data_IF_930169066738
#
_entry.id   IF_930169066738
#
_cell.length_a   1.000
_cell.length_b   1.000
_cell.length_c   1.000
_cell.angle_alpha   90.00
_cell.angle_beta   90.00
_cell.angle_gamma   90.00
#
_symmetry.space_group_name_H-M   'P 1'
#
loop_
_entity.id
_entity.type
_entity.pdbx_description
1 polymer ?
#
# COMPACT_ATOMS: atom_id res chain seq x y z
N UNK A 1 -26.70 -21.72 8.30
CA UNK A 1 -26.90 -20.80 9.91
C UNK A 1 -26.26 -21.24 10.85
N UNK A 2 -25.30 -20.72 11.48
CA UNK A 2 -24.30 -21.38 12.39
C UNK A 2 -24.78 -21.26 14.01
N UNK A 3 -25.89 -21.63 14.84
CA UNK A 3 -26.70 -20.88 15.64
C UNK A 3 -25.73 -20.31 16.85
N UNK A 4 -24.64 -20.90 16.65
CA UNK A 4 -23.53 -20.05 17.86
C UNK A 4 -23.10 -18.60 17.96
N UNK A 5 -23.36 -18.21 16.74
CA UNK A 5 -23.24 -16.62 16.38
C UNK A 5 -24.01 -15.42 16.94
N UNK A 6 -25.27 -16.38 16.99
CA UNK A 6 -26.69 -15.64 17.47
C UNK A 6 -26.09 -14.80 19.29
N UNK A 7 -25.01 -14.80 19.81
CA UNK A 7 -24.88 -14.83 21.18
C UNK A 7 -23.20 -14.23 21.36
N UNK A 8 -22.68 -13.70 20.74
CA UNK A 8 -21.26 -13.45 20.90
C UNK A 8 -21.36 -12.65 21.92
N UNK A 9 -20.21 -12.79 22.89
CA UNK A 9 -20.29 -11.63 24.21
C UNK A 9 -19.77 -10.45 23.33
N UNK A 10 -20.15 -9.32 23.98
CA UNK A 10 -19.36 -8.19 23.51
C UNK A 10 -17.67 -8.33 23.70
N UNK A 11 -17.23 -8.85 24.69
CA UNK A 11 -15.73 -9.08 24.71
C UNK A 11 -15.15 -9.50 23.76
N UNK A 12 -15.60 -10.23 22.61
CA UNK A 12 -15.05 -11.29 22.27
C UNK A 12 -15.34 -10.01 20.75
N UNK A 13 -16.06 -10.00 20.76
CA UNK A 13 -16.44 -8.74 19.34
C UNK A 13 -15.14 -7.34 19.55
N UNK A 14 -15.09 -6.76 20.64
CA UNK A 14 -13.95 -6.35 21.47
C UNK A 14 -12.54 -6.53 20.94
N UNK A 15 -12.17 -7.82 21.30
CA UNK A 15 -10.68 -7.97 21.14
C UNK A 15 -10.74 -8.63 19.43
N UNK A 16 -11.88 -8.84 18.89
CA UNK A 16 -11.56 -8.88 17.38
C UNK A 16 -11.28 -7.78 16.77
N UNK A 17 -12.18 -6.33 16.84
CA UNK A 17 -11.85 -5.41 16.31
C UNK A 17 -10.53 -4.64 17.26
N UNK A 18 -9.76 -5.23 18.35
CA UNK A 18 -8.76 -4.39 18.54
C UNK A 18 -7.61 -5.08 17.96
N UNK A 19 -7.49 -6.16 17.81
CA UNK A 19 -6.96 -7.11 17.18
C UNK A 19 -6.80 -6.51 15.37
N UNK A 20 -7.95 -5.98 14.92
CA UNK A 20 -8.02 -5.82 13.49
C UNK A 20 -7.58 -4.51 13.41
N UNK A 21 -7.40 -3.54 14.80
CA UNK A 21 -7.13 -1.81 14.50
C UNK A 21 -5.64 -2.25 14.34
N UNK A 22 -4.63 -3.22 15.20
CA UNK A 22 -3.18 -3.42 14.94
C UNK A 22 -2.94 -3.91 13.43
N UNK A 23 -3.57 -4.41 12.99
CA UNK A 23 -3.28 -5.22 11.68
C UNK A 23 -3.21 -4.10 10.68
N UNK A 24 -4.40 -2.95 10.93
CA UNK A 24 -4.80 -1.49 10.15
C UNK A 24 -3.17 -0.90 10.53
N UNK A 25 -3.09 -0.88 11.54
CA UNK A 25 -1.58 -0.19 11.90
C UNK A 25 -0.70 -0.66 11.35
N UNK A 26 -0.34 -1.84 10.96
CA UNK A 26 0.92 -2.79 11.07
C UNK A 26 0.49 -2.47 9.42
N UNK A 27 -0.39 -2.34 8.93
CA UNK A 27 -0.54 -1.92 7.28
C UNK A 27 -0.28 -0.62 6.85
N UNK A 28 -0.54 0.67 7.93
CA UNK A 28 -0.17 2.07 7.30
C UNK A 28 1.45 2.03 7.80
N UNK A 29 2.10 1.26 8.72
CA UNK A 29 3.31 1.67 8.36
C UNK A 29 4.21 1.13 7.27
N UNK A 30 3.46 -0.40 6.76
CA UNK A 30 4.16 -0.68 5.42
C UNK A 30 3.73 0.35 4.42
N UNK A 31 2.82 1.06 4.35
CA UNK A 31 2.42 1.48 3.15
C UNK A 31 3.07 3.27 3.48
N UNK A 32 3.64 3.76 4.44
CA UNK A 32 4.78 4.75 4.69
C UNK A 32 6.03 3.83 4.61
N UNK A 33 6.48 3.29 4.33
CA UNK A 33 7.67 2.82 4.37
C UNK A 33 7.45 2.17 2.76
N UNK A 34 6.47 1.81 1.87
CA UNK A 34 6.33 1.55 0.90
C UNK A 34 6.53 2.99 -0.25
N UNK A 35 6.33 3.96 0.18
CA UNK A 35 6.19 5.46 0.01
C UNK A 35 7.55 6.07 -0.18
N UNK A 36 8.10 5.55 1.33
CA UNK A 36 9.87 6.20 1.25
C UNK A 36 10.12 5.44 0.27
N UNK A 37 10.33 4.03 0.39
CA UNK A 37 11.32 3.64 -0.64
C UNK A 37 10.83 3.61 -2.08
N UNK A 38 10.21 4.38 -2.71
CA UNK A 38 9.75 4.86 -4.14
C UNK A 38 11.02 5.94 -4.19
N UNK A 39 11.29 6.58 -2.97
CA UNK A 39 11.98 7.93 -3.11
C UNK A 39 13.84 7.27 -3.01
N UNK A 40 14.11 6.06 -2.80
CA UNK A 40 15.09 5.95 -2.81
C UNK A 40 15.42 4.87 -3.82
N UNK A 41 14.51 4.53 -5.00
CA UNK A 41 14.55 3.62 -5.72
C UNK A 41 15.07 2.22 -5.65
N UNK A 42 14.80 1.64 -4.75
CA UNK A 42 15.21 0.13 -3.95
C UNK A 42 13.81 -0.57 -4.52
N UNK A 43 14.58 -0.90 -5.48
CA UNK A 43 13.17 -2.02 -6.49
C UNK A 43 12.85 -3.01 -5.63
N UNK A 44 13.65 -3.90 -5.34
CA UNK A 44 13.88 -4.98 -4.04
C UNK A 44 12.97 -5.06 -2.92
N UNK A 45 13.36 -3.70 -2.54
CA UNK A 45 12.40 -3.56 -1.23
C UNK A 45 10.72 -3.15 -1.34
N UNK A 46 10.94 -2.30 -2.40
CA UNK A 46 9.51 -1.90 -2.84
C UNK A 46 8.42 -3.19 -3.37
N UNK A 47 9.15 -4.57 -3.68
CA UNK A 47 8.58 -5.59 -3.99
C UNK A 47 8.11 -6.47 -2.68
N UNK A 48 9.15 -6.68 -2.03
CA UNK A 48 9.32 -7.08 -0.54
C UNK A 48 8.04 -6.36 0.08
N UNK A 49 7.90 -4.71 0.58
CA UNK A 49 6.82 -4.32 0.98
C UNK A 49 5.64 -4.60 0.74
N UNK A 50 4.90 -4.61 -0.55
CA UNK A 50 4.00 -5.10 -1.20
C UNK A 50 3.64 -6.37 -0.72
N UNK A 51 3.97 -7.20 -1.11
CA UNK A 51 4.29 -8.38 -0.27
C UNK A 51 3.41 -8.54 0.78
N UNK A 52 4.63 -8.12 2.02
CA UNK A 52 4.20 -8.33 3.03
C UNK A 52 2.58 -7.07 3.31
N UNK A 53 2.25 -6.03 2.67
CA UNK A 53 1.47 -5.49 2.73
C UNK A 53 -0.16 -6.23 2.18
N UNK A 54 -0.23 -7.14 1.54
CA UNK A 54 -0.99 -7.85 0.95
C UNK A 54 -0.97 -9.01 1.86
N UNK A 55 -0.16 -9.64 2.61
CA UNK A 55 -0.25 -10.34 3.56
C UNK A 55 -1.39 -10.31 5.04
N UNK A 56 -1.01 -8.46 5.35
CA UNK A 56 -1.90 -8.16 6.28
C UNK A 56 -3.46 -7.47 5.79
N UNK A 57 -3.56 -7.12 4.79
CA UNK A 57 -5.00 -7.00 4.29
C UNK A 57 -5.60 -8.57 3.89
N UNK A 58 -4.68 -9.83 3.75
CA UNK A 58 -5.26 -11.23 3.77
C UNK A 58 -5.67 -11.32 5.23
N UNK A 59 -4.77 -11.13 5.98
CA UNK A 59 -5.78 -10.96 7.80
C UNK A 59 -6.92 -10.01 8.12
N UNK A 60 -6.61 -9.06 7.61
CA UNK A 60 -7.80 -8.53 7.81
C UNK A 60 -9.15 -8.82 7.32
N UNK A 61 -9.10 -9.26 6.22
CA UNK A 61 -10.34 -9.58 5.34
C UNK A 61 -10.45 -10.91 5.80
N UNK A 62 -9.73 -12.01 6.43
CA UNK A 62 -10.10 -13.35 7.13
C UNK A 62 -10.89 -12.56 8.61
N UNK A 63 -10.27 -11.92 9.28
CA UNK A 63 -10.98 -11.23 10.51
C UNK A 63 -12.35 -10.38 9.69
N UNK A 64 -12.40 -9.78 9.00
CA UNK A 64 -13.44 -9.38 9.06
C UNK A 64 -14.63 -10.11 8.77
N UNK A 65 -14.32 -11.89 7.72
CA UNK A 65 -14.82 -12.65 7.43
C UNK A 65 -15.75 -13.08 9.45
N UNK A 66 -14.79 -13.23 9.92
CA UNK A 66 -14.74 -14.17 10.98
C UNK A 66 -15.91 -12.95 11.67
N UNK A 67 -15.53 -11.38 12.09
CA UNK A 67 -16.41 -10.58 12.52
C UNK A 67 -18.16 -10.25 11.80
N UNK A 68 -18.29 -10.68 10.61
CA UNK A 68 -19.55 -10.11 10.24
C UNK A 68 -19.71 -11.12 8.37
N UNK A 69 -20.40 -11.93 8.81
CA UNK A 69 -20.59 -12.86 7.77
C UNK A 69 -22.03 -12.91 6.85
N UNK A 70 -22.92 -11.70 7.00
CA UNK A 70 -23.83 -11.65 6.96
C UNK A 70 -24.36 -9.88 7.82
N UNK A 71 -25.50 -9.34 6.97
CA UNK A 71 -26.04 -8.13 7.06
C UNK A 71 -26.80 -7.95 8.80
N UNK A 72 -27.07 -9.22 9.06
CA UNK A 72 -27.85 -9.36 11.04
C UNK A 72 -26.52 -8.82 11.77
N UNK A 73 -25.20 -9.27 11.37
CA UNK A 73 -24.02 -9.21 11.76
C UNK A 73 -23.58 -7.92 12.12
N UNK A 74 -23.85 -6.91 11.10
CA UNK A 74 -23.38 -6.02 10.96
C UNK A 74 -24.19 -4.92 11.55
N UNK A 75 -26.00 -5.15 11.75
CA UNK A 75 -26.49 -4.58 12.36
C UNK A 75 -26.44 -4.35 14.02
N UNK A 76 -26.11 -5.77 14.30
CA UNK A 76 -25.65 -6.38 15.52
C UNK A 76 -24.13 -5.09 16.44
N UNK A 77 -23.45 -5.09 15.34
CA UNK A 77 -22.21 -4.44 15.59
C UNK A 77 -22.56 -3.02 15.69
N UNK A 78 -23.19 -2.26 14.99
CA UNK A 78 -23.84 -1.16 15.06
C UNK A 78 -24.45 -0.57 15.81
N UNK A 79 -25.74 -1.40 16.56
CA UNK A 79 -26.20 -1.99 17.79
C UNK A 79 -25.46 -1.52 19.06
N UNK A 80 -24.02 -2.34 19.21
CA UNK A 80 -23.31 -2.43 20.10
C UNK A 80 -22.46 -1.44 20.11
N UNK A 81 -22.49 -0.90 19.16
CA UNK A 81 -21.20 0.56 18.91
C UNK A 81 -22.11 1.52 19.67
N UNK A 82 -23.15 1.78 19.51
CA UNK A 82 -24.42 2.97 19.86
C UNK A 82 -24.28 2.81 21.54
N UNK A 83 -24.25 1.65 21.44
CA UNK A 83 -24.52 1.45 23.45
C UNK A 83 -22.71 1.26 24.16
N UNK A 84 -22.05 1.10 23.22
CA UNK A 84 -20.32 1.37 23.90
C UNK A 84 -19.68 2.15 23.30
N UNK A 85 -19.35 2.72 24.07
CA UNK A 85 -18.34 4.10 23.13
C UNK A 85 -17.01 3.72 23.05
N UNK A 86 -16.46 2.59 23.93
CA UNK A 86 -14.82 2.07 23.68
C UNK A 86 -15.36 1.27 22.11
N UNK A 87 -16.30 0.66 21.87
CA UNK A 87 -16.85 -0.09 20.45
C UNK A 87 -16.01 0.88 19.73
N UNK A 88 -17.22 2.04 19.84
CA UNK A 88 -17.42 3.21 18.62
C UNK A 88 -15.86 3.69 18.40
N UNK A 89 -14.96 3.78 19.74
CA UNK A 89 -13.85 4.76 19.82
C UNK A 89 -12.96 3.74 18.83
N UNK A 90 -12.97 2.66 18.91
CA UNK A 90 -12.08 1.43 17.57
C UNK A 90 -12.68 1.46 16.57
N UNK A 91 -13.87 1.47 16.19
CA UNK A 91 -14.02 1.74 15.13
C UNK A 91 -13.99 3.19 14.12
N UNK A 92 -13.91 3.86 14.97
CA UNK A 92 -13.61 5.46 14.47
C UNK A 92 -11.95 5.36 14.37
N UNK A 93 -11.40 4.80 15.06
CA UNK A 93 -9.89 4.56 14.84
C UNK A 93 -9.00 4.08 13.95
N UNK A 94 -10.15 2.64 13.25
CA UNK A 94 -9.90 2.06 12.23
C UNK A 94 -10.00 2.28 10.92
N UNK A 95 -11.36 3.15 11.25
CA UNK A 95 -12.09 4.00 9.48
C UNK A 95 -10.89 4.80 9.55
N UNK A 96 -10.24 5.80 10.35
CA UNK A 96 -9.10 7.04 10.91
C UNK A 96 -7.87 6.11 10.03
N UNK A 97 -7.42 5.37 10.23
CA UNK A 97 -6.54 4.64 9.80
C UNK A 97 -6.89 3.92 7.83
N UNK A 98 -7.94 4.12 7.58
CA UNK A 98 -8.07 3.31 6.26
C UNK A 98 -8.11 4.52 5.41
N UNK A 99 -8.74 5.74 5.91
CA UNK A 99 -8.37 6.94 5.57
C UNK A 99 -6.66 7.54 4.91
N UNK A 100 -6.53 7.40 5.81
CA UNK A 100 -4.84 7.27 5.79
C UNK A 100 -4.32 6.57 5.00
N UNK A 101 -4.65 5.24 5.34
CA UNK A 101 -3.77 4.50 4.01
C UNK A 101 -4.27 4.87 2.76
N UNK A 102 -5.52 4.91 2.31
CA UNK A 102 -6.08 5.86 1.01
C UNK A 102 -5.42 6.71 0.83
N UNK A 103 -5.06 7.96 1.52
CA UNK A 103 -4.46 9.04 0.95
C UNK A 103 -2.70 8.76 0.31
N UNK A 104 -2.07 7.84 1.29
CA UNK A 104 -1.06 7.43 0.90
C UNK A 104 -1.11 6.40 -0.18
N UNK A 105 -2.20 5.61 -0.97
CA UNK A 105 -1.51 5.11 -1.74
C UNK A 105 -1.92 6.38 -3.12
N UNK A 106 -2.98 7.02 -3.02
CA UNK A 106 -2.69 7.96 -3.99
C UNK A 106 -1.45 8.87 -4.34
N UNK A 107 -0.72 8.68 -3.29
CA UNK A 107 0.68 9.55 -3.07
C UNK A 107 1.40 8.31 -4.14
N UNK A 108 1.64 7.12 -3.37
CA UNK A 108 2.32 6.04 -3.73
C UNK A 108 2.05 5.80 -5.60
N UNK A 109 0.90 5.32 -5.94
CA UNK A 109 0.40 5.70 -7.54
C UNK A 109 0.79 6.91 -8.34
N UNK A 110 0.83 8.13 -7.56
CA UNK A 110 1.59 9.28 -8.16
C UNK A 110 2.96 9.13 -8.77
N UNK A 111 3.53 8.57 -7.49
CA UNK A 111 4.96 8.31 -7.35
C UNK A 111 5.46 7.44 -8.22
N UNK A 112 4.96 6.79 -8.69
CA UNK A 112 4.93 5.59 -9.44
C UNK A 112 5.11 5.68 -10.78
N UNK A 113 3.70 6.30 -11.48
CA UNK A 113 3.50 7.10 -12.62
C UNK A 113 4.83 7.87 -12.76
N UNK A 114 5.69 8.90 -11.78
CA UNK A 114 6.56 9.71 -12.19
C UNK A 114 7.80 8.65 -12.32
N UNK A 115 8.25 7.91 -11.53
CA UNK A 115 9.20 6.88 -11.80
C UNK A 115 9.20 6.17 -12.92
N UNK A 116 8.49 5.66 -13.22
CA UNK A 116 8.21 5.60 -15.28
C UNK A 116 8.22 6.02 -16.16
N UNK A 117 7.56 7.48 -16.02
CA UNK A 117 7.95 8.45 -17.10
C UNK A 117 9.42 9.03 -16.82
N UNK A 118 9.95 8.72 -15.91
CA UNK A 118 11.77 9.24 -15.73
C UNK A 118 12.78 8.01 -16.20
N UNK A 119 11.94 7.08 -15.91
CA UNK A 119 12.73 5.57 -16.81
C UNK A 119 12.62 5.36 -18.47
N UNK A 120 11.69 5.42 -18.25
CA UNK A 120 11.30 5.71 -20.26
C UNK A 120 12.42 6.54 -20.77
N UNK A 121 12.26 7.75 -20.33
CA UNK A 121 12.95 9.03 -20.69
C UNK A 121 14.55 8.79 -20.55
N UNK A 122 15.37 7.71 -19.70
CA UNK A 122 16.73 7.61 -19.72
C UNK A 122 17.19 6.59 -20.47
N UNK A 123 15.79 5.38 -20.56
CA UNK A 123 15.76 4.82 -21.37
C UNK A 123 16.43 5.05 -22.40
N UNK A 124 15.03 5.90 -23.28
CA UNK A 124 15.29 6.62 -24.74
C UNK A 124 16.56 7.55 -25.18
N UNK A 125 17.25 8.20 -24.45
CA UNK A 125 18.43 8.46 -24.00
C UNK A 125 19.71 7.52 -24.25
N UNK A 126 19.79 6.23 -23.53
CA UNK A 126 20.40 5.63 -23.53
C UNK A 126 21.02 4.82 -24.80
N UNK A 127 19.50 4.83 -25.79
CA UNK A 127 19.35 4.17 -26.74
C UNK A 127 19.82 5.36 -27.78
N UNK A 128 19.48 6.74 -27.76
CA UNK A 128 19.84 7.56 -29.04
C UNK A 128 21.18 7.67 -28.47
N UNK A 129 22.09 7.87 -27.57
CA UNK A 129 23.47 7.72 -27.26
C UNK A 129 24.27 5.89 -28.08
N UNK A 130 23.58 5.24 -27.71
CA UNK A 130 24.03 4.01 -28.42
C UNK A 130 23.88 3.89 -30.00
N UNK A 131 22.72 5.00 -30.78
CA UNK A 131 22.45 5.14 -32.22
C UNK A 131 23.92 6.03 -32.39
N UNK A 132 24.31 6.91 -32.05
CA UNK A 132 25.15 7.93 -32.23
C UNK A 132 26.84 7.18 -32.17
N UNK A 133 27.38 6.74 -31.13
CA UNK A 133 28.07 5.82 -30.66
C UNK A 133 28.47 4.88 -31.82
N UNK A 134 26.93 4.04 -32.42
CA UNK A 134 26.91 3.45 -33.30
C UNK A 134 27.75 3.94 -34.79
N UNK A 135 27.10 5.26 -35.27
CA UNK A 135 27.36 5.89 -36.36
C UNK A 135 28.67 6.72 -36.03
N UNK A 136 29.21 7.19 -35.56
CA UNK A 136 30.42 7.98 -34.78
C UNK A 136 31.35 6.31 -35.49
N UNK A 137 31.18 5.20 -34.99
CA UNK A 137 31.99 4.23 -35.36
C UNK A 137 32.03 3.35 -36.58
N UNK A 138 31.17 3.04 -37.37
CA UNK A 138 30.82 3.38 -38.50
C UNK A 138 32.19 4.49 -39.21
N UNK A 139 31.99 6.13 -38.94
CA UNK A 139 32.25 7.04 -39.99
C UNK A 139 33.65 6.73 -39.83
N UNK A 140 34.45 5.84 -38.90
CA UNK A 140 35.91 5.90 -38.35
C UNK A 140 36.64 7.33 -37.16
N UNK A 141 35.06 7.84 -37.08
CA UNK A 141 35.34 8.89 -36.32
C UNK A 141 35.29 8.98 -34.60
N UNK A 142 36.34 9.34 -34.25
CA UNK A 142 35.96 9.16 -32.65
C UNK A 142 34.78 10.37 -31.97
N UNK A 143 33.69 9.75 -31.30
CA UNK A 143 32.45 10.67 -30.74
C UNK A 143 33.30 11.82 -30.21
N UNK A 144 32.72 12.62 -30.48
CA UNK A 144 33.40 14.12 -29.34
C UNK A 144 32.85 14.02 -27.84
N UNK A 145 33.83 14.20 -26.99
CA UNK A 145 33.66 13.96 -25.51
C UNK A 145 32.70 14.52 -25.33
N UNK A 146 31.31 14.12 -25.16
CA UNK A 146 30.05 14.49 -24.59
C UNK A 146 30.12 15.30 -22.99
N UNK A 147 31.07 15.97 -22.81
CA UNK A 147 31.07 16.68 -21.92
C UNK A 147 29.81 17.42 -21.37
N UNK A 148 29.35 16.77 -20.04
CA UNK A 148 28.76 16.91 -19.22
C UNK A 148 27.26 17.64 -19.59
N UNK A 149 26.06 16.93 -19.38
CA UNK A 149 25.00 17.31 -19.31
C UNK A 149 24.18 17.33 -17.86
N UNK A 150 24.72 17.59 -17.38
CA UNK A 150 24.70 18.19 -15.83
C UNK A 150 24.83 19.26 -15.35
N UNK A 151 24.20 20.41 -16.01
CA UNK A 151 24.01 21.86 -16.04
C UNK A 151 22.67 22.22 -15.46
#
# INVERSE_FOLDING_TARGET
MNPQRANQPLSTLYRQFDQKLDFCQSCLTITHQLLESLETDDGDLVLQLLKRRDTVFHRIRRLDNEISSSPVDDDRIRQASRVSSQLKSLLDQIEQKIHQMMQLDVQIHQKIRENHVQARNQIGQAQTQQKIARAYRIAGAKPASLLDLNE
#
